data_IF_574600404451
#
_entry.id   IF_574600404451
#
_cell.length_a   1.000
_cell.length_b   1.000
_cell.length_c   1.000
_cell.angle_alpha   90.00
_cell.angle_beta   90.00
_cell.angle_gamma   90.00
#
_symmetry.space_group_name_H-M   'P 1'
#
loop_
_entity.id
_entity.type
_entity.pdbx_description
1 polymer ?
#
# COMPACT_ATOMS: atom_id res chain seq x y z
N UNK A 1 -2.75 -0.32 22.50
CA UNK A 1 -2.31 -1.08 21.77
C UNK A 1 -2.53 -0.62 21.03
N UNK A 2 -1.30 -0.68 20.13
CA UNK A 2 -1.27 0.15 18.70
C UNK A 2 -2.51 0.12 17.96
N UNK A 3 -2.63 0.63 17.00
CA UNK A 3 -3.25 0.39 16.07
C UNK A 3 -2.64 0.42 14.11
N UNK A 4 -3.48 -0.65 13.29
CA UNK A 4 -2.35 0.18 11.90
C UNK A 4 -4.34 -0.57 11.27
N UNK A 5 -3.63 0.67 9.93
CA UNK A 5 -4.75 0.82 8.99
C UNK A 5 -4.38 0.08 7.72
N UNK A 6 -5.08 -1.05 7.22
CA UNK A 6 -4.61 -1.34 6.25
C UNK A 6 -5.60 -1.43 4.87
N UNK A 7 -5.16 -0.26 4.08
CA UNK A 7 -6.04 -0.09 2.59
C UNK A 7 -6.11 -1.43 1.64
N UNK A 8 -7.05 -2.50 1.30
CA UNK A 8 -6.81 -3.09 0.02
C UNK A 8 -6.23 -4.59 0.70
N UNK A 9 -6.82 -4.87 1.98
CA UNK A 9 -6.75 -6.41 2.41
C UNK A 9 -7.78 -7.87 1.99
N UNK A 10 -8.22 -7.41 0.55
CA UNK A 10 -9.03 -9.10 0.56
C UNK A 10 -8.43 -9.95 0.15
N UNK A 11 -6.96 -9.93 -0.31
CA UNK A 11 -6.27 -11.06 -0.43
C UNK A 11 -4.56 -10.67 -0.43
N UNK A 12 -3.64 -11.63 -0.55
CA UNK A 12 -2.48 -11.23 -0.51
C UNK A 12 -1.91 -10.84 0.28
N UNK A 13 -0.63 -9.95 0.10
CA UNK A 13 -0.16 -9.29 1.02
C UNK A 13 -0.86 -8.38 2.09
N UNK A 14 -1.89 -7.93 1.93
CA UNK A 14 -2.96 -7.13 2.24
C UNK A 14 -3.70 -8.11 3.24
N UNK A 15 -4.02 -9.29 3.19
CA UNK A 15 -4.42 -9.87 3.89
C UNK A 15 -3.42 -11.02 5.02
N UNK A 16 -2.54 -10.78 4.57
CA UNK A 16 -1.51 -11.52 5.62
C UNK A 16 -0.99 -10.59 6.45
N UNK A 17 -1.17 -9.36 6.04
CA UNK A 17 -0.77 -8.17 7.14
C UNK A 17 -1.73 -8.04 8.14
N UNK A 18 -2.92 -8.06 7.49
CA UNK A 18 -3.73 -8.35 8.87
C UNK A 18 -3.67 -9.43 9.88
N UNK A 19 -3.33 -10.53 9.08
CA UNK A 19 -3.38 -11.40 10.06
C UNK A 19 -2.13 -11.56 11.04
N UNK A 20 -0.81 -11.30 10.47
CA UNK A 20 0.82 -10.87 11.24
C UNK A 20 0.27 -9.81 12.64
N UNK A 21 -0.32 -8.91 11.89
CA UNK A 21 -0.55 -7.62 12.73
C UNK A 21 -1.66 -7.88 14.21
N UNK A 22 -2.92 -8.93 13.58
CA UNK A 22 -3.51 -9.70 14.38
C UNK A 22 -2.73 -10.77 15.68
N UNK A 23 -2.19 -11.29 14.86
CA UNK A 23 -1.20 -12.26 15.89
C UNK A 23 -0.41 -11.58 16.98
N UNK A 24 -0.19 -10.39 16.57
CA UNK A 24 1.11 -9.29 17.34
C UNK A 24 0.42 -8.64 18.13
N UNK A 25 -1.05 -8.67 18.34
CA UNK A 25 -1.59 -8.30 19.54
C UNK A 25 -2.18 -6.75 18.95
N UNK A 26 -1.97 -6.41 17.77
CA UNK A 26 -2.84 -4.75 16.94
C UNK A 26 -3.80 -4.82 17.10
N UNK A 27 -4.49 -3.84 17.34
CA UNK A 27 -6.13 -3.41 16.49
C UNK A 27 -5.10 -3.30 15.30
N UNK A 28 -6.27 -3.70 14.17
CA UNK A 28 -6.25 -3.65 12.90
C UNK A 28 -7.24 -3.08 12.41
N UNK A 29 -7.66 -2.00 11.61
CA UNK A 29 -8.37 -1.61 10.47
C UNK A 29 -8.14 -1.47 8.94
N UNK A 30 -8.84 -2.81 8.53
CA UNK A 30 -9.44 -3.58 7.33
C UNK A 30 -9.74 -3.11 6.06
N UNK A 31 -9.32 -2.80 5.18
CA UNK A 31 -10.45 -2.24 3.94
C UNK A 31 -10.68 -3.07 3.00
N UNK A 32 -11.40 -3.79 1.70
CA UNK A 32 -12.34 -4.42 1.60
C UNK A 32 -13.07 -3.77 0.33
N UNK A 33 -13.44 -3.88 -0.64
CA UNK A 33 -14.47 -3.77 -2.04
C UNK A 33 -15.76 -4.17 -1.84
N UNK A 34 -15.20 -6.03 -1.31
CA UNK A 34 -16.70 -6.75 -1.76
C UNK A 34 -16.93 -7.15 0.02
N UNK A 35 -18.48 -7.07 0.61
CA UNK A 35 -19.06 -7.17 1.60
C UNK A 35 -17.95 -8.18 2.41
N UNK A 36 -17.96 -9.98 1.03
CA UNK A 36 -17.64 -11.23 1.93
C UNK A 36 -16.63 -10.73 2.14
N UNK A 37 -15.78 -10.13 1.43
CA UNK A 37 -13.89 -10.19 2.17
C UNK A 37 -14.05 -9.27 3.25
N UNK A 38 -14.99 -7.89 3.54
CA UNK A 38 -14.52 -7.42 4.95
C UNK A 38 -15.57 -8.39 5.58
N UNK A 39 -16.40 -9.44 5.72
CA UNK A 39 -16.88 -10.20 6.64
C UNK A 39 -15.84 -11.24 7.33
N UNK A 40 -14.86 -12.04 6.42
CA UNK A 40 -13.73 -12.53 6.31
C UNK A 40 -12.56 -11.84 7.12
N UNK A 41 -12.61 -10.61 7.14
CA UNK A 41 -11.04 -9.90 7.41
C UNK A 41 -12.04 -9.83 9.05
N UNK A 42 -13.37 -9.35 9.54
CA UNK A 42 -13.59 -9.38 10.98
C UNK A 42 -13.50 -10.83 11.24
N UNK A 43 -13.49 -12.17 10.70
CA UNK A 43 -13.45 -13.12 11.28
C UNK A 43 -12.30 -13.22 12.10
N UNK A 44 -11.15 -12.55 11.12
CA UNK A 44 -9.75 -12.48 11.73
C UNK A 44 -9.59 -11.43 12.76
N UNK A 45 -10.85 -10.89 13.02
CA UNK A 45 -10.58 -10.24 14.25
C UNK A 45 -10.26 -8.33 14.30
N UNK A 46 -10.24 -8.22 12.72
CA UNK A 46 -10.22 -6.44 12.28
C UNK A 46 -11.67 -5.99 12.24
N UNK A 47 -11.45 -4.57 12.19
CA UNK A 47 -12.64 -3.55 12.45
C UNK A 47 -12.10 -3.73 10.86
N UNK A 48 -13.26 -4.29 9.90
CA UNK A 48 -13.91 -4.35 8.57
C UNK A 48 -14.00 -3.15 8.33
N UNK A 49 -13.84 -2.34 7.37
CA UNK A 49 -14.57 -1.25 6.49
C UNK A 49 -14.52 -1.33 4.82
N UNK A 50 -15.44 -1.01 4.39
CA UNK A 50 -15.60 -1.39 3.25
C UNK A 50 -15.70 0.19 2.02
N UNK A 51 -14.26 -0.24 1.06
CA UNK A 51 -14.02 0.65 0.61
C UNK A 51 -13.80 0.46 -1.21
N UNK A 52 -14.55 0.58 -2.05
CA UNK A 52 -13.47 0.83 -3.14
C UNK A 52 -13.16 1.94 -3.47
N UNK A 53 -11.37 2.21 -3.44
CA UNK A 53 -10.42 2.74 -3.88
C UNK A 53 -10.41 3.52 -5.15
N UNK A 54 -11.34 3.34 -5.88
CA UNK A 54 -11.58 4.02 -7.40
C UNK A 54 -12.92 4.84 -7.28
N UNK A 55 -13.65 4.70 -5.98
CA UNK A 55 -15.37 5.67 -5.70
C UNK A 55 -14.30 6.48 -5.47
N UNK A 56 -14.71 7.69 -5.40
CA UNK A 56 -14.72 9.21 -5.04
C UNK A 56 -15.78 9.49 -3.87
N UNK A 57 -16.55 8.80 -3.76
CA UNK A 57 -17.22 8.86 -2.79
C UNK A 57 -17.18 7.50 -1.59
N UNK A 58 -17.11 6.64 -1.92
CA UNK A 58 -16.21 5.56 -0.69
C UNK A 58 -14.96 6.90 0.14
N UNK A 59 -14.20 6.74 -1.07
CA UNK A 59 -12.66 7.34 -0.15
C UNK A 59 -13.47 8.53 0.90
N UNK A 60 -14.22 9.52 0.10
CA UNK A 60 -14.36 10.33 1.12
C UNK A 60 -15.47 9.84 2.36
N UNK A 61 -15.86 9.13 1.89
CA UNK A 61 -16.50 8.35 3.30
C UNK A 61 -15.81 7.32 4.07
N UNK A 62 -14.84 7.22 3.90
CA UNK A 62 -13.83 6.74 4.84
C UNK A 62 -13.37 7.69 5.99
N UNK A 63 -12.97 9.11 5.55
CA UNK A 63 -12.69 9.94 6.18
C UNK A 63 -13.68 9.83 7.79
N UNK A 64 -14.99 10.14 7.75
CA UNK A 64 -15.63 10.02 8.43
C UNK A 64 -15.67 8.57 9.49
N UNK A 65 -15.56 7.42 8.76
CA UNK A 65 -15.85 6.08 9.39
C UNK A 65 -14.31 5.77 10.34
N UNK A 66 -13.61 6.89 10.22
CA UNK A 66 -11.55 7.12 10.44
C UNK A 66 -11.89 7.97 11.81
N UNK A 67 -12.98 8.67 11.54
CA UNK A 67 -12.89 9.99 12.74
C UNK A 67 -12.37 9.76 14.24
N UNK A 68 -11.49 10.57 14.95
CA UNK A 68 -10.79 10.69 15.70
C UNK A 68 -9.84 9.35 16.15
N UNK A 69 -9.52 8.41 14.86
CA UNK A 69 -8.76 7.30 15.16
C UNK A 69 -7.47 8.20 15.25
N UNK A 70 -6.25 7.02 16.00
CA UNK A 70 -5.42 7.58 16.09
C UNK A 70 -4.25 6.25 15.66
N UNK A 71 -3.51 6.03 14.51
CA UNK A 71 -2.89 5.11 13.78
C UNK A 71 -1.42 5.45 14.22
N UNK A 72 -1.08 3.98 14.18
CA UNK A 72 0.26 3.92 14.62
C UNK A 72 1.23 3.55 13.05
N UNK A 73 0.31 2.95 12.31
CA UNK A 73 0.89 2.45 10.78
C UNK A 73 -0.08 2.17 9.65
N UNK A 74 0.02 2.49 8.56
CA UNK A 74 -1.23 2.68 7.86
C UNK A 74 -0.16 1.94 6.38
N UNK A 75 -0.91 0.93 5.66
CA UNK A 75 -0.56 0.07 4.70
C UNK A 75 -1.24 0.53 3.32
N UNK A 76 -1.16 1.40 2.50
CA UNK A 76 -2.23 0.99 0.75
C UNK A 76 -0.60 0.25 -0.02
N UNK A 77 -2.40 -0.89 0.05
CA UNK A 77 -1.52 -2.54 -0.85
C UNK A 77 -2.39 -2.06 -1.51
N UNK A 78 -3.97 -1.56 -2.13
CA UNK A 78 -4.62 -1.78 -3.18
C UNK A 78 -3.63 -1.18 -4.32
N UNK A 79 -3.95 -2.13 -5.44
CA UNK A 79 -3.37 -1.89 -6.71
C UNK A 79 -3.39 -3.24 -7.56
N UNK A 80 -2.88 -2.77 -8.80
CA UNK A 80 -3.28 -3.76 -10.14
C UNK A 80 -2.29 -3.73 -10.78
N UNK A 81 -1.95 -4.92 -11.76
CA UNK A 81 -1.29 -5.12 -12.87
C UNK A 81 -1.26 -4.57 -14.21
N UNK A 82 -2.35 -4.32 -14.37
CA UNK A 82 -3.13 -4.37 -15.77
C UNK A 82 -3.10 -5.31 -16.98
N UNK A 83 -2.91 -4.75 -18.62
CA UNK A 83 -2.78 -5.31 -19.27
C UNK A 83 -1.78 -6.75 -19.05
N UNK A 84 -1.93 -7.90 -20.22
CA UNK A 84 -0.15 -8.80 -20.29
C UNK A 84 -0.25 -9.18 -21.32
N UNK A 85 -0.94 -8.24 -22.44
CA UNK A 85 -1.06 -8.40 -24.03
C UNK A 85 0.12 -7.64 -24.34
N UNK A 86 1.09 -7.46 -25.76
CA UNK A 86 1.98 -7.00 -26.27
C UNK A 86 2.10 -5.82 -26.84
N UNK A 87 0.19 -5.38 -26.87
CA UNK A 87 -0.31 -4.32 -27.56
C UNK A 87 -0.04 -3.09 -26.44
N UNK A 88 0.02 -1.98 -27.42
CA UNK A 88 -0.39 -0.72 -26.54
C UNK A 88 -1.39 -0.66 -25.54
N UNK A 89 -1.75 0.22 -24.41
CA UNK A 89 -2.51 -0.22 -23.43
C UNK A 89 -4.02 0.59 -24.16
N UNK A 90 -4.94 0.37 -24.22
CA UNK A 90 -6.58 1.20 -24.28
C UNK A 90 -6.29 2.22 -23.12
N UNK A 91 -7.39 2.88 -23.86
CA UNK A 91 -7.64 3.96 -22.78
C UNK A 91 -8.12 3.65 -21.26
N UNK A 92 -9.15 2.90 -21.29
CA UNK A 92 -9.73 1.88 -20.33
C UNK A 92 -8.97 1.11 -19.47
N UNK A 93 -7.82 0.36 -20.28
CA UNK A 93 -6.99 -0.20 -19.09
C UNK A 93 -5.75 0.73 -18.69
N UNK A 94 -5.36 1.91 -19.50
CA UNK A 94 -4.54 3.02 -18.63
C UNK A 94 -5.74 3.50 -17.23
N UNK A 95 -6.92 4.13 -18.06
CA UNK A 95 -7.51 4.47 -16.50
C UNK A 95 -7.88 3.60 -15.50
N UNK A 96 -8.38 2.28 -15.51
CA UNK A 96 -8.16 1.74 -14.78
C UNK A 96 -7.06 1.28 -13.67
N UNK A 97 -5.77 1.07 -14.48
CA UNK A 97 -4.40 1.16 -13.95
C UNK A 97 -3.94 2.47 -13.21
N UNK A 98 -4.61 3.47 -13.86
CA UNK A 98 -4.21 4.64 -12.93
C UNK A 98 -4.72 5.41 -11.96
N UNK A 99 -6.04 4.95 -12.25
CA UNK A 99 -7.10 5.48 -11.30
C UNK A 99 -6.70 4.33 -10.02
N UNK A 100 -6.44 2.99 -10.07
CA UNK A 100 -6.07 2.18 -8.65
C UNK A 100 -4.71 2.83 -8.41
N UNK A 101 -3.74 2.70 -9.20
CA UNK A 101 -2.47 2.91 -8.16
C UNK A 101 -1.82 3.86 -8.05
N UNK A 102 -2.79 4.91 -8.74
CA UNK A 102 -1.98 6.25 -8.54
C UNK A 102 -3.28 7.52 -7.90
N UNK A 103 -4.41 7.93 -8.72
CA UNK A 103 -5.42 8.22 -7.86
C UNK A 103 -6.19 8.25 -7.13
N UNK A 104 -5.71 7.13 -6.56
CA UNK A 104 -6.65 6.30 -5.33
C UNK A 104 -4.97 6.79 -4.20
N UNK A 105 -4.01 6.88 -4.67
CA UNK A 105 -3.34 7.17 -3.57
C UNK A 105 -3.05 8.76 -3.18
N UNK A 106 -3.46 9.46 -4.49
CA UNK A 106 -3.77 10.83 -4.44
C UNK A 106 -4.75 11.73 -3.40
N UNK A 107 -5.90 10.27 -3.58
CA UNK A 107 -7.14 11.02 -2.58
C UNK A 107 -6.83 9.82 -1.05
N UNK A 108 -6.13 8.90 -1.15
CA UNK A 108 -6.57 8.02 0.36
C UNK A 108 -5.31 8.47 1.28
N UNK A 109 -4.26 9.50 0.78
CA UNK A 109 -2.93 10.04 1.25
C UNK A 109 -3.17 11.07 2.18
N UNK A 110 -4.18 11.89 1.72
CA UNK A 110 -3.95 13.20 2.51
C UNK A 110 -5.81 13.12 3.89
N UNK A 111 -6.36 11.82 3.54
CA UNK A 111 -7.19 11.65 4.64
C UNK A 111 -6.45 10.45 5.75
N UNK A 112 -5.58 9.54 5.27
CA UNK A 112 -4.65 8.90 6.35
C UNK A 112 -3.79 9.35 7.29
N UNK A 113 -2.57 10.44 6.31
CA UNK A 113 -0.92 10.74 6.81
C UNK A 113 -1.89 11.63 8.21
N UNK A 114 -2.88 12.42 8.11
CA UNK A 114 -3.19 13.46 9.74
C UNK A 114 -3.25 12.26 10.56
N UNK A 115 -3.91 11.23 10.64
CA UNK A 115 -4.54 10.38 11.63
C UNK A 115 -3.27 9.74 11.95
N UNK A 116 -1.78 9.49 11.48
CA UNK A 116 -0.67 8.97 11.94
C UNK A 116 -0.26 10.37 12.91
N UNK A 117 -0.40 11.19 12.39
CA UNK A 117 0.49 12.30 13.09
C UNK A 117 0.49 12.60 14.51
N UNK A 118 -0.53 12.43 15.55
CA UNK A 118 -0.82 12.10 16.71
C UNK A 118 0.11 10.95 17.53
N UNK A 119 0.79 9.93 16.79
CA UNK A 119 1.75 8.77 17.04
C UNK A 119 2.99 8.97 16.14
N UNK A 120 2.68 10.54 15.54
CA UNK A 120 4.26 10.07 15.40
C UNK A 120 4.34 8.65 13.91
N UNK A 121 3.38 8.46 13.17
CA UNK A 121 3.17 7.12 12.62
C UNK A 121 3.68 6.56 11.53
N UNK A 122 3.76 5.76 11.13
CA UNK A 122 4.43 5.39 9.53
C UNK A 122 3.44 5.39 8.40
N UNK A 123 3.46 5.94 7.28
CA UNK A 123 3.05 5.71 6.07
C UNK A 123 3.45 4.69 5.10
N UNK A 124 3.13 3.38 4.54
CA UNK A 124 4.16 2.92 4.10
C UNK A 124 2.89 2.50 2.54
N UNK A 125 3.42 2.81 1.66
CA UNK A 125 2.81 1.99 0.18
C UNK A 125 3.68 0.75 -0.51
N UNK A 126 2.68 0.17 -0.98
CA UNK A 126 3.01 -0.97 -1.70
C UNK A 126 2.91 -0.59 -3.62
N UNK A 127 4.45 -0.12 -3.51
CA UNK A 127 5.18 0.08 -4.91
C UNK A 127 5.36 -1.24 -5.43
N UNK A 128 6.26 -0.73 -6.57
CA UNK A 128 7.64 -2.27 -7.21
C UNK A 128 8.64 -1.61 -7.40
N UNK A 129 9.81 -2.13 -7.56
CA UNK A 129 11.17 -2.11 -8.18
C UNK A 129 10.75 -1.76 -9.54
N UNK A 130 9.96 -2.42 -10.19
CA UNK A 130 9.12 -1.96 -11.42
C UNK A 130 8.93 -0.69 -11.31
N UNK A 131 8.84 0.39 -10.47
CA UNK A 131 8.59 1.80 -10.82
C UNK A 131 9.75 2.63 -10.48
N UNK A 132 11.27 1.90 -10.23
CA UNK A 132 12.22 2.53 -10.36
C UNK A 132 12.23 2.79 -11.75
N UNK A 133 13.11 4.03 -11.99
CA UNK A 133 13.45 4.10 -13.65
C UNK A 133 15.24 4.60 -13.40
N UNK A 134 15.95 4.45 -12.35
CA UNK A 134 17.37 3.90 -12.36
C UNK A 134 17.51 2.61 -12.66
N UNK A 135 16.85 1.06 -11.96
CA UNK A 135 16.68 0.56 -12.50
C UNK A 135 16.43 -0.26 -13.12
N UNK A 136 15.78 0.24 -14.18
CA UNK A 136 14.98 -0.34 -15.31
C UNK A 136 16.41 -0.71 -16.53
N UNK A 137 15.54 -2.35 -16.60
CA UNK A 137 16.17 -2.80 -17.73
C UNK A 137 16.04 -4.01 -19.01
N UNK A 138 14.30 -3.46 -18.35
CA UNK A 138 13.54 -4.08 -19.46
C UNK A 138 12.08 -3.35 -19.78
N UNK A 139 12.19 -3.41 -20.91
CA UNK A 139 10.20 -2.33 -21.32
C UNK A 139 8.74 -3.00 -20.54
N UNK A 140 8.85 -4.38 -20.68
CA UNK A 140 8.33 -5.05 -20.29
C UNK A 140 7.25 -4.20 -18.96
N UNK A 141 5.92 -4.22 -19.02
CA UNK A 141 4.54 -3.71 -18.01
C UNK A 141 4.80 -2.40 -18.09
N UNK A 142 4.90 -1.70 -19.00
CA UNK A 142 5.27 -0.22 -19.35
C UNK A 142 3.97 0.31 -18.77
N UNK A 143 2.60 0.16 -18.97
CA UNK A 143 1.93 0.97 -18.26
C UNK A 143 1.82 0.68 -16.61
N UNK A 144 2.32 -0.67 -15.73
CA UNK A 144 2.59 -0.82 -14.68
C UNK A 144 3.45 0.00 -14.20
N UNK A 145 4.60 -0.18 -14.70
CA UNK A 145 5.59 0.77 -14.49
C UNK A 145 5.71 2.18 -13.88
N UNK A 146 4.94 3.00 -15.47
CA UNK A 146 4.19 3.64 -15.30
C UNK A 146 3.55 4.44 -14.11
N UNK A 147 2.82 3.75 -13.65
CA UNK A 147 1.73 3.60 -12.79
C UNK A 147 2.71 3.82 -10.97
N UNK A 148 3.80 2.72 -11.26
CA UNK A 148 4.07 2.60 -10.14
C UNK A 148 5.85 3.59 -9.77
N UNK A 149 6.21 3.85 -10.68
CA UNK A 149 6.57 5.23 -10.88
C UNK A 149 6.11 6.93 -10.25
N UNK A 150 4.36 7.13 -10.56
CA UNK A 150 3.91 7.90 -10.70
C UNK A 150 2.92 7.90 -8.95
N UNK A 151 2.73 6.63 -8.72
CA UNK A 151 3.20 5.99 -6.99
C UNK A 151 4.34 6.77 -5.89
N UNK A 152 5.38 6.10 -6.87
CA UNK A 152 5.74 6.87 -5.45
C UNK A 152 6.35 8.44 -5.65
N UNK A 153 5.89 9.21 -6.91
CA UNK A 153 6.13 10.58 -6.61
C UNK A 153 5.28 11.17 -5.85
N UNK A 154 4.04 10.60 -5.94
CA UNK A 154 2.47 10.63 -4.65
C UNK A 154 3.41 10.66 -3.46
N UNK A 155 3.69 9.43 -3.62
CA UNK A 155 4.43 9.21 -1.59
C UNK A 155 5.58 10.32 -1.35
N UNK A 156 6.50 10.77 -2.34
CA UNK A 156 7.31 12.00 -1.73
C UNK A 156 6.74 12.98 -1.58
N UNK A 157 5.26 13.81 -2.08
CA UNK A 157 5.09 14.49 -2.09
C UNK A 157 3.79 14.33 -0.75
N UNK A 158 3.86 13.17 -0.36
CA UNK A 158 3.08 12.84 0.88
C UNK A 158 3.94 12.82 2.22
N UNK A 159 5.25 12.80 2.25
CA UNK A 159 6.63 12.71 2.68
C UNK A 159 6.68 14.26 2.93
N UNK A 160 6.96 15.19 2.10
CA UNK A 160 6.68 16.87 1.89
C UNK A 160 5.99 17.23 2.69
N UNK A 161 4.57 16.86 2.46
CA UNK A 161 3.35 17.48 2.92
C UNK A 161 3.46 17.30 4.89
N UNK A 162 3.46 16.01 5.48
CA UNK A 162 3.29 15.07 6.12
C UNK A 162 4.64 15.07 7.61
N UNK A 163 5.51 15.01 6.63
CA UNK A 163 6.61 14.58 7.69
C UNK A 163 7.06 15.61 8.22
N UNK A 164 6.79 17.21 8.28
CA UNK A 164 6.99 18.35 9.27
C UNK A 164 6.06 17.87 10.18
N UNK A 165 4.84 17.24 10.25
CA UNK A 165 3.90 16.89 11.37
C UNK A 165 4.44 15.32 12.15
N UNK A 166 5.89 14.98 12.08
CA UNK A 166 5.90 13.83 12.81
C UNK A 166 5.49 12.63 11.83
N UNK A 167 5.12 12.58 10.81
CA UNK A 167 4.88 11.74 9.98
C UNK A 167 5.74 11.10 9.06
N UNK A 168 6.47 9.38 8.82
CA UNK A 168 7.17 9.12 7.88
C UNK A 168 6.62 8.27 7.18
N UNK A 169 6.32 8.83 5.76
CA UNK A 169 5.92 7.93 4.35
C UNK A 169 7.36 7.11 3.79
N UNK A 170 7.07 6.21 3.43
CA UNK A 170 7.74 5.26 2.27
C UNK A 170 7.11 4.15 1.25
N UNK A 171 8.01 4.02 0.65
CA UNK A 171 7.52 3.24 -0.40
C UNK A 171 8.19 2.22 -0.22
N UNK A 172 7.55 1.01 -0.29
CA UNK A 172 8.17 -0.41 -0.66
C UNK A 172 8.25 -1.69 -1.98
N UNK A 173 8.99 -1.87 -2.32
CA UNK A 173 8.93 -2.77 -3.48
C UNK A 173 8.54 -3.85 -2.55
N UNK A 174 7.93 -5.48 -2.52
CA UNK A 174 7.27 -5.96 -1.52
C UNK A 174 8.44 -7.51 -2.03
N UNK A 175 9.44 -7.32 -2.93
CA UNK A 175 9.89 -8.84 -3.81
C UNK A 175 8.86 -8.99 -4.81
N UNK A 176 9.23 -10.25 -5.37
CA UNK A 176 8.11 -11.08 -6.13
C UNK A 176 7.70 -12.05 -5.39
N UNK A 177 6.08 -11.99 -5.34
CA UNK A 177 5.55 -12.41 -3.97
C UNK A 177 4.83 -13.66 -4.33
N UNK A 178 4.56 -14.78 -3.71
CA UNK A 178 3.31 -15.74 -4.74
C UNK A 178 1.77 -15.22 -3.86
N UNK A 179 1.62 -13.84 -5.27
CA UNK A 179 0.18 -13.73 -4.92
C UNK A 179 -0.64 -14.08 -6.90
N UNK A 180 -1.91 -14.18 -6.84
CA UNK A 180 -2.13 -13.76 -8.15
C UNK A 180 -2.09 -13.43 -9.11
N UNK A 181 -1.16 -12.00 -9.00
CA UNK A 181 -0.43 -11.15 -9.50
C UNK A 181 1.08 -11.69 -9.55
N UNK A 182 1.45 -12.03 -8.89
CA UNK A 182 3.42 -12.33 -8.88
C UNK A 182 3.15 -14.15 -9.69
N UNK A 183 2.08 -14.90 -9.35
CA UNK A 183 2.42 -16.04 -9.67
C UNK A 183 2.83 -16.87 -9.15
N UNK A 184 2.79 -18.49 -8.99
CA UNK A 184 3.64 -19.43 -8.65
C UNK A 184 4.76 -19.70 -9.02
N UNK A 185 5.72 -19.37 -9.57
CA UNK A 185 6.91 -18.94 -9.96
C UNK A 185 8.06 -18.00 -9.06
N UNK A 186 6.80 -17.06 -8.17
CA UNK A 186 7.73 -15.94 -7.34
C UNK A 186 8.54 -16.71 -6.69
N UNK A 187 9.46 -15.87 -6.09
CA UNK A 187 10.79 -16.31 -5.22
C UNK A 187 10.20 -16.35 -3.51
N UNK A 188 9.39 -15.60 -3.40
CA UNK A 188 8.55 -15.40 -1.94
C UNK A 188 7.19 -15.79 -1.23
N UNK A 189 7.26 -16.29 -0.45
CA UNK A 189 5.93 -16.60 0.10
C UNK A 189 5.01 -15.02 0.80
N UNK A 190 3.59 -15.41 0.89
CA UNK A 190 3.08 -13.75 1.25
C UNK A 190 3.65 -13.67 2.47
N UNK A 191 3.96 -14.77 3.55
CA UNK A 191 4.09 -14.43 5.03
C UNK A 191 5.45 -14.18 5.06
N UNK A 192 6.50 -14.36 4.16
CA UNK A 192 7.97 -14.16 4.35
C UNK A 192 8.35 -12.76 3.87
N UNK A 193 7.34 -12.63 2.71
CA UNK A 193 7.39 -11.07 2.38
C UNK A 193 6.65 -10.28 3.48
N UNK A 194 5.69 -10.23 3.81
CA UNK A 194 4.94 -9.28 5.00
C UNK A 194 5.62 -9.25 6.12
N UNK A 195 6.15 -10.40 6.86
CA UNK A 195 6.76 -10.49 7.93
C UNK A 195 8.24 -9.33 7.65
N UNK A 196 8.70 -9.73 6.53
CA UNK A 196 10.24 -9.10 6.34
C UNK A 196 9.81 -7.40 5.87
N UNK A 197 8.85 -6.91 4.96
CA UNK A 197 7.76 -5.84 5.52
C UNK A 197 7.30 -5.03 6.68
N UNK A 198 6.94 -5.74 7.60
CA UNK A 198 6.77 -5.69 8.72
C UNK A 198 7.66 -4.69 10.07
N UNK A 199 8.83 -5.86 9.52
CA UNK A 199 10.57 -5.77 9.94
C UNK A 199 11.41 -4.07 9.64
N UNK A 200 10.92 -4.06 8.79
CA UNK A 200 11.26 -2.99 7.56
C UNK A 200 11.14 -1.80 8.03
N UNK A 201 9.18 -1.18 8.09
CA UNK A 201 8.98 -0.36 8.42
C UNK A 201 8.86 0.11 10.01
N UNK A 202 9.05 -1.12 10.74
CA UNK A 202 9.40 -1.05 12.11
C UNK A 202 10.52 -0.15 12.53
N UNK A 203 11.82 -0.98 11.61
CA UNK A 203 12.94 -0.21 11.62
C UNK A 203 13.23 0.79 10.82
N UNK A 204 12.18 1.41 10.12
CA UNK A 204 12.30 2.77 9.55
C UNK A 204 12.17 4.07 10.42
N UNK A 205 13.31 4.92 9.82
CA UNK A 205 13.03 5.92 10.64
C UNK A 205 12.86 7.46 10.25
N UNK A 206 12.46 8.59 10.54
CA UNK A 206 12.07 9.68 10.52
C UNK A 206 13.02 10.52 9.38
N UNK A 207 14.46 10.04 9.43
CA UNK A 207 15.24 10.32 8.26
C UNK A 207 15.58 9.55 7.22
N UNK A 208 14.63 8.95 7.11
CA UNK A 208 14.35 8.12 5.69
C UNK A 208 12.85 8.71 5.24
N UNK A 209 12.58 9.60 5.72
CA UNK A 209 11.26 9.93 4.96
C UNK A 209 11.23 10.59 4.04
N UNK A 210 10.49 9.76 2.74
CA UNK A 210 10.06 9.70 1.48
C UNK A 210 11.09 8.88 0.91
N UNK A 211 11.79 7.67 1.67
CA UNK A 211 12.39 6.25 0.74
C UNK A 211 11.70 5.45 0.33
N UNK A 212 12.27 5.21 -0.53
CA UNK A 212 12.51 3.77 -1.61
C UNK A 212 12.55 2.55 -1.14
N UNK A 213 12.46 1.97 -0.80
CA UNK A 213 12.96 0.52 0.10
C UNK A 213 12.33 -0.63 -0.58
N UNK A 214 13.52 -2.20 -0.46
CA UNK A 214 13.07 -3.88 -0.45
C UNK A 214 12.60 -3.71 0.75
N UNK A 215 11.31 -4.95 -0.02
CA UNK A 215 10.86 -5.53 1.68
C UNK A 215 12.11 -5.78 3.04
N UNK A 216 13.21 -6.09 2.39
CA UNK A 216 14.35 -6.10 3.78
C UNK A 216 14.89 -4.59 4.44
N UNK A 217 14.27 -3.83 3.90
CA UNK A 217 14.60 -2.18 4.23
C UNK A 217 15.81 -1.38 3.52
N UNK A 218 16.62 -2.67 2.51
CA UNK A 218 17.44 -1.94 1.47
C UNK A 218 16.91 -0.96 0.13
N UNK A 219 17.57 0.64 0.24
CA UNK A 219 17.28 1.72 -0.43
C UNK A 219 17.38 0.68 -2.04
N UNK A 220 15.86 0.87 -2.15
CA UNK A 220 16.51 1.10 -3.99
C UNK A 220 16.19 2.56 -4.85
N UNK A 221 16.86 2.31 -5.98
CA UNK A 221 17.24 3.72 -6.75
C UNK A 221 15.58 4.18 -7.25
N UNK A 222 15.41 5.37 -6.93
CA UNK A 222 13.91 5.74 -8.07
C UNK A 222 14.12 6.29 -9.79
#
# INVERSE_FOLDING_TARGET
MPTVLILGASRGIGHELVRQYRADGWRVIATARQQADCDELAQLGARALRLDVTNAESIAGLGWQLDDEKIDAAWLVAGVYGPTHDGFPTGEEFDQVMHTNVLAAMRLLPIVAPLLAATRGKLAVISSRMGSIGERRSPDGSLYRASKAALNSVLVDAALTFGPQGVTCVSFHPGWVQTDMGGSGATLTVDESVHSLRASLAAVRHGQNGAFLNYDGNPIAW
#
